data_IF_017427311440
#
_entry.id   IF_017427311440
#
_cell.length_a   1.000
_cell.length_b   1.000
_cell.length_c   1.000
_cell.angle_alpha   90.00
_cell.angle_beta   90.00
_cell.angle_gamma   90.00
#
_symmetry.space_group_name_H-M   'P 1'
#
loop_
_entity.id
_entity.type
_entity.pdbx_description
1 polymer ?
#
# COMPACT_ATOMS: atom_id res chain seq x y z
N UNK A 1 76.58 28.87 11.72
CA UNK A 1 75.62 27.15 11.74
C UNK A 1 74.20 27.98 12.24
N UNK A 2 73.25 28.63 12.09
CA UNK A 2 72.17 28.53 12.36
C UNK A 2 70.67 27.47 12.32
N UNK A 3 70.16 26.93 13.22
CA UNK A 3 68.97 25.89 12.91
C UNK A 3 67.88 26.46 12.23
N UNK A 4 67.28 25.57 11.80
CA UNK A 4 66.56 25.91 10.93
C UNK A 4 65.30 24.96 11.58
N UNK A 5 63.90 25.58 11.76
CA UNK A 5 63.06 25.23 12.70
C UNK A 5 62.26 24.80 11.37
N UNK A 6 61.68 23.21 11.54
CA UNK A 6 60.93 22.61 10.83
C UNK A 6 59.66 22.77 11.50
N UNK A 7 58.56 23.44 10.85
CA UNK A 7 57.39 23.06 10.95
C UNK A 7 56.51 22.14 10.97
N UNK A 8 55.81 21.04 11.60
CA UNK A 8 55.17 20.32 10.99
C UNK A 8 53.75 20.78 11.26
N UNK A 9 53.24 21.17 10.34
CA UNK A 9 51.82 21.28 10.05
C UNK A 9 50.88 19.73 10.03
N UNK A 10 50.72 19.47 11.20
CA UNK A 10 49.50 18.39 11.75
C UNK A 10 47.99 18.68 10.57
N UNK A 11 47.56 18.21 9.95
CA UNK A 11 46.46 18.68 8.87
C UNK A 11 45.62 17.16 9.69
N UNK A 12 44.40 18.00 10.33
CA UNK A 12 43.57 16.91 10.96
C UNK A 12 42.67 16.56 9.85
N UNK A 13 42.76 15.30 9.74
CA UNK A 13 41.63 14.22 9.57
C UNK A 13 40.49 14.51 9.25
N UNK A 14 39.41 15.17 9.10
CA UNK A 14 38.13 15.30 8.99
C UNK A 14 37.93 13.81 8.26
N UNK A 15 37.26 13.22 9.62
CA UNK A 15 36.66 12.22 8.82
C UNK A 15 35.07 13.13 9.20
N UNK A 16 35.01 12.92 7.37
CA UNK A 16 33.63 12.65 6.88
C UNK A 16 32.90 11.61 7.33
N UNK A 17 31.79 11.59 8.23
CA UNK A 17 30.60 10.80 8.84
C UNK A 17 29.98 11.19 7.18
N UNK A 18 30.18 9.81 6.01
CA UNK A 18 28.97 9.53 5.15
C UNK A 18 27.72 9.88 5.91
N UNK A 19 26.94 11.14 5.79
CA UNK A 19 25.80 11.22 6.11
C UNK A 19 25.07 9.87 5.93
N UNK A 20 24.26 9.71 6.94
CA UNK A 20 23.22 8.16 6.70
C UNK A 20 22.24 8.82 5.68
N UNK A 21 22.35 8.35 4.34
CA UNK A 21 21.45 8.04 3.42
C UNK A 21 20.19 7.30 4.03
N UNK A 22 18.89 8.11 4.49
CA UNK A 22 18.05 8.00 4.38
C UNK A 22 17.50 6.57 4.10
N UNK A 23 17.51 5.33 4.42
CA UNK A 23 17.37 4.29 4.10
C UNK A 23 15.95 4.12 3.73
N UNK A 24 15.22 3.09 2.43
CA UNK A 24 14.31 3.50 2.38
C UNK A 24 13.72 2.44 3.09
N UNK A 25 14.31 1.23 3.16
CA UNK A 25 13.74 0.27 4.16
C UNK A 25 14.49 0.03 5.18
N UNK A 26 14.47 -0.02 6.51
CA UNK A 26 14.71 -0.29 7.84
C UNK A 26 14.15 -1.37 8.48
N UNK A 27 14.95 -2.93 8.71
CA UNK A 27 14.19 -3.83 9.48
C UNK A 27 13.79 -3.83 10.55
N UNK A 28 12.87 -3.95 11.37
CA UNK A 28 12.85 -3.96 12.91
C UNK A 28 13.30 -5.62 13.27
N UNK A 29 14.55 -5.67 13.67
CA UNK A 29 15.49 -7.00 14.18
C UNK A 29 14.79 -7.42 15.11
N UNK A 30 13.79 -6.91 16.04
CA UNK A 30 13.34 -7.27 17.12
C UNK A 30 12.43 -8.41 16.73
N UNK A 31 11.39 -8.04 15.90
CA UNK A 31 10.48 -8.93 15.40
C UNK A 31 10.61 -9.56 14.30
N UNK A 32 12.24 -9.23 13.31
CA UNK A 32 12.37 -9.78 12.07
C UNK A 32 14.02 -10.31 12.06
N UNK A 33 14.38 -10.94 13.02
CA UNK A 33 15.77 -11.01 12.99
C UNK A 33 16.47 -11.71 11.75
N UNK A 34 15.66 -12.54 11.31
CA UNK A 34 16.70 -13.33 9.92
C UNK A 34 15.78 -12.09 8.47
N UNK A 35 15.15 -11.29 8.84
CA UNK A 35 15.09 -10.27 7.36
C UNK A 35 16.15 -9.88 6.90
N UNK A 36 16.84 -9.91 5.56
CA UNK A 36 17.78 -8.96 5.66
C UNK A 36 17.76 -8.02 4.32
N UNK A 37 17.45 -7.05 4.07
CA UNK A 37 17.92 -5.93 2.78
C UNK A 37 19.31 -5.70 2.63
N UNK A 38 19.42 -5.89 1.10
CA UNK A 38 20.80 -5.80 0.40
C UNK A 38 20.55 -5.02 -0.72
N UNK A 39 21.14 -4.23 -1.43
CA UNK A 39 21.51 -3.27 -2.63
C UNK A 39 21.96 -3.98 -3.61
N UNK A 40 20.88 -4.32 -4.85
CA UNK A 40 21.75 -5.02 -6.35
C UNK A 40 22.43 -3.16 -6.83
N UNK A 41 23.60 -3.39 -7.06
CA UNK A 41 24.73 -2.96 -7.27
C UNK A 41 24.61 -2.10 -8.42
N UNK A 42 23.88 -2.95 -9.53
CA UNK A 42 23.66 -2.49 -10.92
C UNK A 42 22.18 -1.78 -10.98
N UNK A 43 20.90 -2.35 -10.64
CA UNK A 43 19.43 -1.74 -10.57
C UNK A 43 19.50 -0.59 -9.46
N UNK A 44 20.47 -0.79 -8.45
CA UNK A 44 19.95 0.05 -7.42
C UNK A 44 18.75 -0.40 -6.71
N UNK A 45 18.03 -1.33 -6.62
CA UNK A 45 16.76 -2.07 -6.15
C UNK A 45 17.72 -2.28 -4.64
N UNK A 46 16.97 -2.02 -3.52
CA UNK A 46 16.86 -3.24 -2.31
C UNK A 46 16.19 -4.50 -2.40
N UNK A 47 16.98 -5.14 -2.13
CA UNK A 47 16.52 -6.57 -2.00
C UNK A 47 16.09 -7.08 -0.85
N UNK A 48 14.96 -7.49 -0.94
CA UNK A 48 14.72 -7.84 0.62
C UNK A 48 14.26 -9.23 0.89
N UNK A 49 15.13 -10.08 1.59
CA UNK A 49 15.09 -11.74 1.50
C UNK A 49 14.50 -11.65 3.54
N UNK A 50 13.12 -12.18 3.01
CA UNK A 50 11.94 -12.40 3.98
C UNK A 50 12.11 -13.77 4.68
N UNK A 51 11.98 -13.50 5.80
CA UNK A 51 11.57 -14.47 6.29
C UNK A 51 10.54 -15.72 6.15
N UNK A 52 10.92 -17.19 6.35
CA UNK A 52 10.01 -18.14 6.29
C UNK A 52 9.21 -18.24 6.48
N UNK A 53 8.11 -18.67 5.10
CA UNK A 53 6.86 -18.76 5.44
C UNK A 53 6.63 -19.98 6.70
N UNK A 54 5.57 -19.82 7.38
CA UNK A 54 4.50 -20.50 8.51
C UNK A 54 4.11 -21.59 7.66
N UNK A 55 3.10 -22.52 8.63
CA UNK A 55 2.01 -23.18 7.82
C UNK A 55 1.23 -22.77 7.20
N UNK A 56 0.47 -21.77 7.21
CA UNK A 56 -0.14 -21.27 6.40
C UNK A 56 0.61 -20.98 4.94
N UNK A 57 1.60 -20.96 4.73
CA UNK A 57 1.97 -20.37 3.63
C UNK A 57 2.62 -18.54 3.85
N UNK A 58 2.53 -18.20 5.03
CA UNK A 58 2.50 -17.09 5.46
C UNK A 58 4.28 -16.93 5.77
N UNK A 59 4.77 -15.46 4.80
CA UNK A 59 5.91 -14.83 5.41
C UNK A 59 5.68 -13.06 6.03
N UNK A 60 5.82 -13.64 7.50
CA UNK A 60 5.50 -12.19 8.00
C UNK A 60 6.97 -11.66 8.57
N UNK A 61 7.06 -10.18 7.72
CA UNK A 61 8.13 -9.50 8.35
C UNK A 61 8.04 -7.80 8.81
N UNK A 62 8.94 -7.43 9.74
CA UNK A 62 8.36 -6.42 10.04
C UNK A 62 9.45 -5.33 9.85
N UNK A 63 9.24 -4.20 9.34
CA UNK A 63 10.29 -3.17 9.53
C UNK A 63 9.34 -1.43 10.40
N UNK A 64 10.50 -1.30 11.06
CA UNK A 64 10.95 0.70 11.12
C UNK A 64 10.26 1.39 10.26
N UNK A 65 10.52 0.81 9.28
CA UNK A 65 10.34 1.88 7.80
C UNK A 65 10.36 1.44 6.90
N UNK A 66 9.55 1.23 5.54
CA UNK A 66 9.60 0.26 4.61
C UNK A 66 8.68 1.34 3.44
N UNK A 67 9.66 2.06 2.83
CA UNK A 67 9.17 2.91 1.29
C UNK A 67 9.92 2.49 0.49
N UNK A 68 9.40 2.17 -0.62
CA UNK A 68 9.77 1.78 -1.98
C UNK A 68 10.25 3.01 -3.17
N UNK A 69 11.60 3.20 -2.99
CA UNK A 69 11.61 4.54 -3.97
C UNK A 69 11.50 4.20 -5.78
N UNK A 70 11.92 5.11 -6.56
CA UNK A 70 11.68 5.39 -7.73
C UNK A 70 12.50 3.93 -8.64
N UNK A 71 13.79 3.08 -8.26
CA UNK A 71 14.01 2.24 -8.33
C UNK A 71 13.65 0.94 -8.27
N UNK A 72 12.49 0.89 -7.32
CA UNK A 72 11.60 -0.22 -7.11
C UNK A 72 12.41 -1.03 -5.80
N UNK A 73 11.64 -2.30 -5.38
CA UNK A 73 12.37 -3.43 -4.74
C UNK A 73 12.02 -4.79 -5.28
N UNK A 74 12.72 -5.78 -4.63
CA UNK A 74 12.89 -7.13 -5.31
C UNK A 74 12.77 -7.87 -3.59
N UNK A 75 11.29 -8.29 -4.07
CA UNK A 75 10.91 -9.16 -2.64
C UNK A 75 11.57 -11.04 -2.55
N UNK A 76 12.59 -11.37 -2.06
CA UNK A 76 13.21 -12.65 -2.55
C UNK A 76 12.45 -13.79 -1.76
N UNK A 77 11.32 -14.43 -2.42
CA UNK A 77 10.93 -15.24 -1.85
C UNK A 77 11.01 -16.69 -2.74
N UNK A 78 12.65 -16.96 -2.98
CA UNK A 78 13.24 -18.18 -3.50
C UNK A 78 13.15 -19.14 -2.22
N UNK A 79 13.47 -18.59 -0.98
CA UNK A 79 13.46 -20.31 -0.05
C UNK A 79 12.29 -19.99 0.87
N UNK A 80 11.96 -19.05 1.30
CA UNK A 80 10.60 -19.02 1.48
C UNK A 80 9.19 -19.71 1.13
N UNK A 81 9.03 -19.68 -0.52
CA UNK A 81 8.03 -19.92 -1.17
C UNK A 81 6.82 -20.06 -0.49
N UNK A 82 6.77 -18.41 -0.21
CA UNK A 82 5.43 -17.97 0.68
C UNK A 82 4.39 -17.67 -0.39
N UNK A 83 3.22 -18.14 -0.59
CA UNK A 83 2.05 -18.06 -0.96
C UNK A 83 1.35 -16.12 -1.09
N UNK A 84 1.86 -15.96 0.85
CA UNK A 84 1.26 -14.32 0.99
C UNK A 84 2.50 -14.20 1.52
N UNK A 85 2.97 -12.80 1.39
CA UNK A 85 4.05 -11.85 1.97
C UNK A 85 3.94 -10.75 2.53
N UNK A 86 3.47 -10.66 4.04
CA UNK A 86 3.02 -9.54 4.52
C UNK A 86 4.46 -8.80 5.17
N UNK A 87 4.15 -7.21 4.96
CA UNK A 87 5.20 -6.46 5.19
C UNK A 87 4.56 -5.90 6.17
N UNK A 88 4.92 -5.78 7.42
CA UNK A 88 4.44 -4.67 8.62
C UNK A 88 4.91 -3.50 9.15
N UNK A 89 5.11 -2.40 8.98
CA UNK A 89 5.74 -1.07 9.79
C UNK A 89 5.50 -1.11 11.18
N UNK A 90 6.35 -1.55 11.79
CA UNK A 90 6.08 -1.15 13.19
C UNK A 90 6.28 0.25 13.89
N UNK A 91 7.40 0.93 13.06
CA UNK A 91 7.77 2.51 13.66
C UNK A 91 6.81 3.66 13.59
N UNK A 92 7.10 4.51 13.64
CA UNK A 92 6.03 5.57 13.51
C UNK A 92 5.56 6.72 12.31
N UNK A 93 6.22 5.93 11.02
CA UNK A 93 6.05 6.75 9.92
C UNK A 93 5.24 5.93 8.67
N UNK A 94 4.84 6.73 7.86
CA UNK A 94 3.75 6.63 6.32
C UNK A 94 5.22 5.76 5.73
N UNK A 95 4.35 4.73 5.09
CA UNK A 95 5.01 4.49 3.78
C UNK A 95 4.76 5.29 2.65
N UNK A 96 5.79 5.25 1.93
CA UNK A 96 5.49 6.17 0.53
C UNK A 96 5.94 4.89 -0.59
N UNK A 97 5.23 5.02 -0.97
CA UNK A 97 5.38 3.67 -2.68
C UNK A 97 5.34 4.46 -4.05
N UNK A 98 6.86 4.89 -4.27
CA UNK A 98 6.96 5.67 -5.81
C UNK A 98 7.62 4.60 -6.63
N UNK A 99 7.61 3.38 -6.49
CA UNK A 99 8.14 2.36 -7.71
C UNK A 99 7.59 0.65 -7.77
N UNK A 100 7.90 0.21 -8.07
CA UNK A 100 7.95 -1.70 -8.43
C UNK A 100 8.22 -2.18 -7.74
N UNK A 101 7.20 -2.72 -7.08
CA UNK A 101 7.58 -4.14 -5.99
C UNK A 101 7.22 -5.37 -6.58
N UNK A 102 8.26 -6.22 -6.70
CA UNK A 102 8.81 -7.71 -7.63
C UNK A 102 8.85 -8.36 -6.66
N UNK A 103 8.25 -9.41 -6.83
CA UNK A 103 8.47 -10.92 -6.30
C UNK A 103 9.72 -12.03 -7.07
N UNK A 104 10.79 -12.27 -6.46
CA UNK A 104 11.90 -13.37 -6.74
C UNK A 104 11.43 -14.34 -6.29
N UNK A 105 11.64 -15.28 -7.08
CA UNK A 105 11.36 -17.00 -6.69
C UNK A 105 9.52 -16.83 -7.30
N UNK A 106 8.70 -17.63 -6.12
CA UNK A 106 7.49 -18.10 -6.22
C UNK A 106 6.34 -16.67 -6.31
N UNK A 107 5.50 -16.66 -7.15
CA UNK A 107 4.30 -15.46 -7.05
C UNK A 107 3.87 -15.72 -6.02
N UNK A 108 3.63 -14.76 -5.36
CA UNK A 108 2.62 -14.22 -4.35
C UNK A 108 2.35 -13.18 -4.06
N UNK A 109 1.18 -12.93 -3.04
CA UNK A 109 0.02 -12.01 -2.68
C UNK A 109 0.96 -11.32 -1.89
N UNK A 110 1.10 -10.07 -2.43
CA UNK A 110 1.99 -8.84 -1.44
C UNK A 110 1.50 -7.64 -0.86
N UNK A 111 1.13 -7.96 0.86
CA UNK A 111 0.48 -7.08 1.91
C UNK A 111 1.54 -6.17 2.00
N UNK A 112 1.50 -4.73 2.08
CA UNK A 112 1.83 -3.82 2.94
C UNK A 112 0.80 -3.16 3.48
N UNK A 113 0.79 -3.31 4.95
CA UNK A 113 0.29 -2.73 6.25
C UNK A 113 1.22 -2.06 7.33
N UNK A 114 0.85 -1.01 7.21
CA UNK A 114 1.43 0.45 8.29
C UNK A 114 0.07 0.69 8.86
N UNK A 115 0.18 0.99 10.09
CA UNK A 115 -0.95 1.64 11.08
C UNK A 115 -1.08 3.01 10.96
N UNK A 116 0.46 3.71 10.36
CA UNK A 116 0.21 5.45 10.54
C UNK A 116 -0.49 5.57 9.35
N UNK A 117 -0.65 4.92 8.19
CA UNK A 117 -0.50 4.98 6.66
C UNK A 117 0.08 4.80 5.81
N UNK A 118 -0.50 4.52 4.26
CA UNK A 118 0.10 4.30 3.25
C UNK A 118 -0.06 4.88 2.11
N UNK A 119 0.81 5.72 1.04
CA UNK A 119 0.66 6.72 0.23
C UNK A 119 1.41 5.81 -0.70
N UNK A 120 0.23 5.69 -1.88
CA UNK A 120 1.33 5.19 -3.25
C UNK A 120 0.89 6.42 -4.55
N UNK A 121 2.44 6.44 -4.70
CA UNK A 121 2.36 7.91 -5.74
C UNK A 121 2.68 7.43 -6.99
N UNK A 122 3.56 6.41 -7.45
CA UNK A 122 3.87 5.26 -8.70
C UNK A 122 3.88 4.17 -8.76
N UNK A 123 3.07 3.60 -7.36
CA UNK A 123 3.11 2.18 -7.18
C UNK A 123 3.10 0.99 -8.88
N UNK A 124 3.75 0.09 -8.68
CA UNK A 124 3.91 -0.99 -9.69
C UNK A 124 4.11 -2.34 -9.02
N UNK A 125 3.43 -3.46 -9.85
CA UNK A 125 3.93 -4.52 -9.21
C UNK A 125 4.15 -5.83 -10.03
N UNK A 126 5.32 -5.85 -10.06
CA UNK A 126 5.43 -7.19 -10.61
C UNK A 126 5.59 -8.67 -9.98
N UNK A 127 5.02 -9.68 -10.92
CA UNK A 127 5.37 -10.94 -10.52
C UNK A 127 4.71 -11.31 -8.98
N UNK A 128 3.31 -10.61 -8.95
CA UNK A 128 2.68 -10.58 -7.83
C UNK A 128 1.16 -11.18 -8.54
N UNK A 129 0.68 -11.90 -7.25
CA UNK A 129 -0.50 -12.49 -7.46
C UNK A 129 -2.09 -11.85 -7.32
N UNK A 130 -1.48 -10.63 -6.15
CA UNK A 130 -2.32 -9.65 -5.51
C UNK A 130 -1.37 -8.26 -4.98
N UNK A 131 -1.94 -7.17 -4.88
CA UNK A 131 -1.15 -6.26 -4.16
C UNK A 131 -1.97 -5.47 -3.05
N UNK A 132 -2.15 -6.05 -1.81
CA UNK A 132 -2.53 -5.09 -1.25
C UNK A 132 -2.04 -4.41 -0.07
N UNK A 133 -2.72 -2.97 -0.06
CA UNK A 133 -2.16 -1.81 0.97
C UNK A 133 -3.44 -1.66 2.08
N UNK A 134 -3.27 -1.88 3.36
CA UNK A 134 -3.60 -1.43 4.79
C UNK A 134 -3.08 -0.79 5.71
N UNK A 135 -3.80 -0.08 5.94
CA UNK A 135 -3.50 0.85 6.96
C UNK A 135 -4.04 0.32 8.41
N UNK A 136 -3.01 -0.26 9.08
CA UNK A 136 -3.32 -1.17 9.97
C UNK A 136 -2.36 -2.16 10.32
N UNK A 137 -2.70 -3.15 11.43
CA UNK A 137 -1.39 -3.81 11.61
C UNK A 137 -1.60 -5.23 12.26
N UNK A 138 -0.80 -6.44 11.93
CA UNK A 138 -1.30 -7.35 12.04
C UNK A 138 -1.51 -7.40 14.06
N UNK A 139 -2.95 -8.20 14.24
CA UNK A 139 -3.49 -8.59 15.55
C UNK A 139 -2.32 -9.77 16.32
N UNK A 140 -1.55 -9.21 17.32
CA UNK A 140 -0.59 -10.26 17.72
C UNK A 140 -1.00 -12.09 18.20
N UNK A 141 -2.11 -11.83 18.39
CA UNK A 141 -2.94 -13.29 19.02
C UNK A 141 -3.44 -13.85 17.73
N UNK A 142 -3.60 -13.57 16.24
CA UNK A 142 -3.51 -13.98 14.96
C UNK A 142 -3.10 -12.98 14.06
N UNK A 143 -2.17 -13.00 13.61
CA UNK A 143 -1.33 -12.37 12.14
C UNK A 143 -2.39 -12.68 10.87
N UNK A 144 -3.09 -13.85 10.70
CA UNK A 144 -4.18 -13.38 9.60
C UNK A 144 -5.37 -12.12 9.75
N UNK A 145 -5.56 -11.66 10.85
CA UNK A 145 -5.94 -10.60 11.12
C UNK A 145 -5.35 -9.22 11.60
N UNK A 146 -6.14 -8.26 10.46
CA UNK A 146 -5.57 -7.01 10.80
C UNK A 146 -6.34 -6.18 11.49
N UNK A 147 -5.70 -5.42 12.83
CA UNK A 147 -6.13 -4.20 13.41
C UNK A 147 -6.34 -2.89 12.37
N UNK A 148 -7.46 -2.07 12.24
CA UNK A 148 -7.58 -1.05 11.19
C UNK A 148 -7.08 0.07 12.01
N UNK A 149 -6.34 1.25 11.52
CA UNK A 149 -7.00 2.16 11.86
C UNK A 149 -7.76 3.32 11.51
N UNK A 150 -8.18 3.82 12.68
CA UNK A 150 -9.42 4.66 12.33
C UNK A 150 -9.29 6.20 12.22
N UNK A 151 -7.74 6.75 12.41
CA UNK A 151 -7.17 7.88 12.57
C UNK A 151 -6.61 7.67 10.98
N UNK A 152 -5.76 7.14 10.05
CA UNK A 152 -4.89 6.80 8.99
C UNK A 152 -5.46 6.36 8.39
N UNK A 153 -4.85 6.46 7.00
CA UNK A 153 -5.42 6.33 5.75
C UNK A 153 -4.48 5.49 4.79
N UNK A 154 -5.11 4.94 3.03
CA UNK A 154 -4.45 4.73 2.33
C UNK A 154 -4.89 5.71 1.39
N UNK A 155 -3.45 6.11 0.21
CA UNK A 155 -4.10 7.20 -0.60
C UNK A 155 -3.38 6.63 -1.49
N UNK A 156 -4.15 6.59 -3.35
CA UNK A 156 -3.62 6.81 -4.19
C UNK A 156 -3.50 7.68 -5.17
N UNK A 157 -2.66 7.92 -5.98
CA UNK A 157 -1.92 9.06 -6.60
C UNK A 157 -1.54 8.14 -7.95
N UNK A 158 -1.18 7.55 -8.19
CA UNK A 158 -0.32 6.98 -10.02
C UNK A 158 -0.56 5.12 -9.60
N UNK A 159 -0.64 4.51 -9.68
CA UNK A 159 -0.44 3.18 -10.10
C UNK A 159 0.15 2.70 -11.56
N UNK A 160 1.26 2.50 -11.80
CA UNK A 160 1.69 1.66 -12.79
C UNK A 160 1.29 0.29 -13.39
N UNK A 161 1.85 -0.59 -13.98
CA UNK A 161 1.47 -1.64 -14.06
C UNK A 161 1.52 -2.75 -12.48
N UNK A 162 0.33 -3.75 -12.73
CA UNK A 162 0.34 -4.61 -11.56
C UNK A 162 0.18 -5.86 -12.67
N UNK A 163 0.77 -7.25 -12.56
CA UNK A 163 0.75 -8.69 -12.78
C UNK A 163 -0.95 -8.66 -12.66
N UNK A 164 -1.42 -8.53 -11.40
CA UNK A 164 -2.04 -9.10 -10.56
C UNK A 164 -3.69 -8.33 -11.37
N UNK A 165 -3.53 -7.50 -12.16
CA UNK A 165 -4.72 -6.75 -12.55
C UNK A 165 -5.89 -6.04 -11.36
N UNK A 166 -5.36 -6.75 -10.10
CA UNK A 166 -6.56 -5.65 -8.98
C UNK A 166 -5.38 -5.23 -7.98
N UNK A 167 -5.66 -4.40 -7.65
CA UNK A 167 -5.47 -3.43 -6.23
C UNK A 167 -6.68 -3.30 -5.42
N UNK A 168 -6.03 -3.83 -4.34
CA UNK A 168 -6.74 -4.12 -2.82
C UNK A 168 -6.01 -3.23 -1.70
N UNK A 169 -6.99 -2.56 -1.40
CA UNK A 169 -7.17 -1.02 -0.38
C UNK A 169 -8.24 -1.53 0.95
N UNK A 170 -7.15 -1.65 2.28
CA UNK A 170 -8.19 -1.81 3.57
C UNK A 170 -7.47 -1.09 4.57
N UNK A 171 -8.40 0.04 4.91
CA UNK A 171 -8.61 1.56 5.58
C UNK A 171 -9.79 1.90 5.69
N UNK A 172 -10.60 2.53 7.27
CA UNK A 172 -11.25 2.94 7.08
C UNK A 172 -11.03 4.44 6.60
N UNK A 173 -10.51 5.18 6.21
CA UNK A 173 -10.33 6.64 5.48
C UNK A 173 -9.12 5.79 4.20
N UNK A 174 -10.15 6.26 2.83
CA UNK A 174 -9.12 6.13 1.49
C UNK A 174 -9.14 7.24 0.55
N UNK A 175 -8.22 7.70 -0.03
CA UNK A 175 -7.86 8.44 -0.89
C UNK A 175 -7.92 8.27 -2.13
N UNK A 176 -8.52 8.29 -3.43
CA UNK A 176 -8.12 8.09 -4.34
C UNK A 176 -7.55 9.35 -5.46
N UNK A 177 -7.30 9.56 -6.63
CA UNK A 177 -7.11 10.31 -7.31
C UNK A 177 -5.37 10.09 -8.49
N UNK A 178 -5.42 11.06 -9.63
CA UNK A 178 -4.01 10.73 -10.60
C UNK A 178 -4.63 9.09 -11.15
N UNK A 179 -4.25 9.04 -12.26
CA UNK A 179 -3.59 7.90 -13.05
C UNK A 179 -3.37 6.77 -13.06
N UNK A 180 -4.38 5.52 -13.18
CA UNK A 180 -4.20 3.94 -13.22
C UNK A 180 -3.84 4.38 -14.38
N UNK A 181 -2.65 2.64 -14.43
CA UNK A 181 -2.38 1.95 -15.76
C UNK A 181 -3.77 1.63 -16.75
N UNK A 182 -3.74 1.18 -17.66
CA UNK A 182 -4.82 0.54 -18.38
C UNK A 182 -4.45 -1.38 -18.52
N UNK A 183 -4.05 -1.45 -18.15
CA UNK A 183 -3.56 -3.19 -17.50
C UNK A 183 -4.44 -3.67 -15.89
N UNK A 184 -4.57 -2.36 -15.28
CA UNK A 184 -5.52 -2.37 -14.09
C UNK A 184 -6.98 -2.37 -14.18
N UNK A 185 -8.01 -3.77 -13.97
CA UNK A 185 -8.90 -4.08 -14.04
C UNK A 185 -10.05 -3.60 -13.24
N UNK A 186 -9.38 -4.32 -11.68
CA UNK A 186 -10.07 -3.48 -10.98
C UNK A 186 -9.40 -3.33 -9.25
N UNK A 187 -10.54 -1.74 -9.16
CA UNK A 187 -10.04 -1.90 -7.16
C UNK A 187 -11.14 -2.36 -6.32
N UNK A 188 -10.50 -3.03 -5.55
CA UNK A 188 -11.44 -3.51 -4.21
C UNK A 188 -11.07 -2.76 -2.78
N UNK A 189 -12.08 -1.91 -2.48
CA UNK A 189 -12.23 -1.35 -1.20
C UNK A 189 -12.77 -1.66 -0.09
N UNK A 190 -11.98 -2.03 0.97
CA UNK A 190 -12.89 -2.84 2.39
C UNK A 190 -12.44 -1.84 2.99
N UNK A 191 -13.63 -1.26 3.95
CA UNK A 191 -13.92 0.04 4.88
C UNK A 191 -14.65 -0.21 5.89
N UNK A 192 -14.73 0.34 6.77
CA UNK A 192 -15.88 0.59 7.90
C UNK A 192 -15.77 -0.96 8.76
N UNK A 193 -14.44 -1.38 9.17
CA UNK A 193 -14.36 -2.46 9.89
C UNK A 193 -13.23 -2.15 11.11
N UNK A 194 -13.54 -2.61 12.65
CA UNK A 194 -12.51 -2.92 13.57
C UNK A 194 -11.27 -3.66 12.85
N UNK A 195 -11.65 -4.50 12.17
CA UNK A 195 -10.38 -6.06 11.98
C UNK A 195 -10.81 -6.58 10.66
N UNK A 196 -9.74 -6.07 9.79
CA UNK A 196 -9.46 -7.25 8.40
C UNK A 196 -9.51 -8.74 8.77
N UNK A 197 -9.98 -9.51 8.28
CA UNK A 197 -9.41 -11.28 8.38
C UNK A 197 -9.49 -11.45 7.02
N UNK A 198 -7.93 -11.81 6.76
CA UNK A 198 -7.23 -12.39 5.54
C UNK A 198 -8.45 -13.57 4.58
N UNK A 199 -8.50 -14.80 5.67
CA UNK A 199 -8.70 -15.82 5.12
C UNK A 199 -10.15 -16.37 5.77
N UNK A 200 -10.80 -14.99 6.22
CA UNK A 200 -12.36 -15.33 6.91
C UNK A 200 -12.99 -14.34 6.62
N UNK A 201 -14.33 -14.67 7.41
CA UNK A 201 -15.35 -13.09 7.56
C UNK A 201 -14.86 -11.87 7.92
N UNK A 202 -15.19 -10.91 7.25
CA UNK A 202 -15.43 -9.60 7.44
C UNK A 202 -16.25 -9.23 8.09
N UNK A 203 -16.66 -8.65 9.32
CA UNK A 203 -17.48 -7.48 10.25
C UNK A 203 -17.02 -6.50 9.97
N UNK A 204 -18.49 -5.60 9.20
CA UNK A 204 -18.19 -4.36 9.50
C UNK A 204 -19.07 -3.84 10.56
N UNK A 205 -18.12 -3.32 11.55
CA UNK A 205 -18.16 -2.57 12.97
C UNK A 205 -18.02 -0.94 12.76
N UNK A 206 -17.40 -0.53 11.83
CA UNK A 206 -17.15 0.82 12.03
C UNK A 206 -18.04 1.30 10.40
N UNK A 207 -17.46 3.26 10.32
CA UNK A 207 -17.57 3.43 9.55
C UNK A 207 -16.57 3.87 8.78
N UNK A 208 -16.17 3.94 7.44
CA UNK A 208 -15.39 3.96 6.91
C UNK A 208 -16.25 5.13 5.55
N UNK A 209 -14.77 5.77 5.56
CA UNK A 209 -14.89 6.90 4.13
C UNK A 209 -14.29 6.65 3.05
N UNK A 210 -14.56 6.53 1.51
CA UNK A 210 -14.16 6.70 0.51
C UNK A 210 -14.09 8.23 0.01
N UNK A 211 -12.83 8.86 -0.52
CA UNK A 211 -12.69 9.89 -1.60
C UNK A 211 -12.08 9.75 -2.63
N UNK A 212 -13.11 10.13 -3.80
CA UNK A 212 -12.40 10.23 -4.93
C UNK A 212 -12.28 11.23 -5.79
N UNK A 213 -11.33 11.55 -6.40
CA UNK A 213 -11.21 12.70 -6.81
C UNK A 213 -10.85 12.97 -8.45
N UNK A 214 -11.52 14.45 -9.16
CA UNK A 214 -11.39 14.47 -10.04
C UNK A 214 -10.21 14.00 -10.93
N UNK A 215 -8.76 14.35 -10.28
CA UNK A 215 -8.08 13.60 -10.90
C UNK A 215 -7.35 12.18 -11.20
N UNK A 216 -8.62 11.68 -10.68
CA UNK A 216 -8.72 10.28 -11.18
C UNK A 216 -9.16 9.87 -12.89
N UNK A 217 -7.89 9.14 -13.18
CA UNK A 217 -8.21 8.60 -14.61
C UNK A 217 -7.71 7.26 -14.70
N UNK A 218 -9.07 6.74 -14.97
CA UNK A 218 -8.91 5.02 -14.93
C UNK A 218 -9.10 4.29 -16.38
N UNK A 219 -9.11 3.25 -16.89
CA UNK A 219 -9.65 2.09 -17.33
C UNK A 219 -10.25 0.88 -17.05
N UNK A 220 -10.60 1.05 -15.32
CA UNK A 220 -11.17 -0.17 -14.81
C UNK A 220 -12.56 -0.63 -14.97
N UNK A 221 -12.43 -1.76 -14.94
CA UNK A 221 -13.77 -2.78 -15.35
C UNK A 221 -14.66 -2.54 -14.05
N UNK A 222 -14.13 -2.55 -13.37
CA UNK A 222 -14.86 -2.41 -11.59
C UNK A 222 -14.23 -2.01 -10.33
N UNK A 223 -14.84 -1.15 -9.99
CA UNK A 223 -14.42 -0.77 -8.15
C UNK A 223 -15.32 -1.28 -7.24
N UNK A 224 -15.04 -2.03 -6.71
CA UNK A 224 -15.81 -2.54 -5.62
C UNK A 224 -15.71 -1.91 -3.89
N UNK A 225 -16.48 -1.44 -3.83
CA UNK A 225 -16.61 -0.65 -2.67
C UNK A 225 -17.45 -1.54 -1.30
N UNK A 226 -16.47 -2.48 -0.44
CA UNK A 226 -17.71 -3.66 0.28
C UNK A 226 -18.67 -2.54 1.60
N UNK A 227 -19.64 -3.22 1.38
CA UNK A 227 -20.42 -2.71 2.48
C UNK A 227 -20.64 -3.03 3.75
N UNK A 228 -21.43 -2.34 4.32
CA UNK A 228 -21.87 -2.25 5.91
C UNK A 228 -23.92 -2.48 5.81
N UNK A 229 -24.05 -3.76 6.23
CA UNK A 229 -25.00 -3.75 6.48
C UNK A 229 -25.98 -2.71 7.64
N UNK A 230 -25.75 -3.17 8.22
CA UNK A 230 -26.20 -1.94 9.63
C UNK A 230 -25.49 -0.53 9.72
N UNK A 231 -24.67 0.22 8.70
CA UNK A 231 -24.53 1.49 8.72
C UNK A 231 -23.74 1.80 7.66
N UNK A 232 -24.32 2.66 6.82
CA UNK A 232 -23.41 3.26 5.45
C UNK A 232 -22.15 3.67 5.59
N UNK A 233 -21.31 3.37 4.73
CA UNK A 233 -19.95 4.16 4.23
C UNK A 233 -20.47 5.10 3.83
N UNK A 234 -19.06 6.58 3.89
CA UNK A 234 -19.48 7.40 3.07
C UNK A 234 -18.47 7.52 2.29
N UNK A 235 -18.90 7.91 0.91
CA UNK A 235 -18.10 7.47 -0.38
C UNK A 235 -18.78 8.91 -1.42
N UNK A 236 -17.76 9.64 -1.09
CA UNK A 236 -17.27 11.20 -1.58
C UNK A 236 -16.88 11.30 -3.14
N UNK A 237 -17.59 11.92 -4.03
CA UNK A 237 -17.11 11.41 -5.60
C UNK A 237 -17.54 13.35 -6.09
N UNK A 238 -15.95 13.70 -6.79
CA UNK A 238 -15.98 14.93 -7.10
C UNK A 238 -17.33 14.55 -8.55
N UNK A 239 -17.86 16.09 -8.71
CA UNK A 239 -18.87 16.06 -9.99
C UNK A 239 -18.67 15.97 -11.68
N UNK A 240 -17.43 15.97 -11.66
CA UNK A 240 -16.77 15.55 -13.28
C UNK A 240 -16.59 13.66 -13.30
N UNK A 241 -16.09 12.93 -11.92
CA UNK A 241 -16.71 11.88 -12.04
C UNK A 241 -17.74 10.77 -11.80
N UNK A 242 -18.48 11.59 -11.60
CA UNK A 242 -20.44 11.39 -11.57
C UNK A 242 -20.71 11.17 -12.80
N UNK A 243 -20.63 12.22 -13.54
CA UNK A 243 -21.03 12.28 -14.64
C UNK A 243 -20.55 11.43 -16.08
N UNK A 244 -19.19 11.14 -15.42
CA UNK A 244 -18.50 9.88 -16.44
C UNK A 244 -19.16 8.59 -15.85
N UNK A 245 -19.24 8.37 -15.37
CA UNK A 245 -20.52 7.37 -14.79
C UNK A 245 -21.61 7.10 -15.18
N UNK A 246 -22.52 8.27 -15.65
CA UNK A 246 -23.47 8.66 -16.23
C UNK A 246 -23.75 8.76 -17.40
N UNK A 247 -22.50 9.17 -18.15
CA UNK A 247 -22.81 9.20 -19.75
C UNK A 247 -21.95 7.48 -20.06
N UNK A 248 -21.46 7.16 -19.65
CA UNK A 248 -20.89 5.96 -20.38
C UNK A 248 -21.46 4.39 -19.94
N UNK A 249 -22.74 4.19 -20.59
CA UNK A 249 -23.37 3.17 -20.93
C UNK A 249 -23.72 2.32 -19.61
N UNK A 250 -25.11 2.43 -19.45
CA UNK A 250 -26.31 1.62 -18.65
C UNK A 250 -26.07 0.36 -18.05
N UNK A 251 -25.08 -0.15 -18.51
CA UNK A 251 -25.12 -1.97 -18.64
C UNK A 251 -23.33 -2.20 -18.01
N UNK A 252 -22.64 -1.04 -18.08
CA UNK A 252 -21.34 -0.96 -17.42
C UNK A 252 -21.42 -0.59 -15.95
N UNK A 253 -21.54 -1.77 -14.94
CA UNK A 253 -21.71 -1.52 -13.30
C UNK A 253 -20.52 -1.76 -13.22
N UNK A 254 -19.64 -0.49 -13.51
CA UNK A 254 -17.79 -0.20 -13.21
C UNK A 254 -17.38 0.60 -11.81
N UNK A 255 -18.23 0.79 -10.93
CA UNK A 255 -18.22 0.85 -9.62
C UNK A 255 -19.82 0.52 -9.25
N UNK A 256 -19.22 -0.77 -8.53
CA UNK A 256 -20.55 -1.16 -7.52
C UNK A 256 -20.54 -1.12 -6.14
N UNK A 257 -21.49 0.12 -5.83
CA UNK A 257 -21.70 1.26 -4.51
C UNK A 257 -23.22 0.90 -3.98
N UNK A 258 -23.51 -0.38 -3.58
CA UNK A 258 -24.54 -1.24 -3.36
C UNK A 258 -24.95 -0.33 -1.58
N UNK A 259 -25.29 0.12 -1.42
CA UNK A 259 -26.62 0.79 -0.02
C UNK A 259 -24.83 1.72 0.67
N UNK A 260 -24.11 2.22 -0.21
CA UNK A 260 -23.35 3.47 0.75
C UNK A 260 -24.02 5.17 0.44
N UNK A 261 -23.92 5.97 1.42
CA UNK A 261 -24.15 7.18 1.35
C UNK A 261 -23.12 8.05 0.16
N UNK A 262 -23.85 8.22 -0.67
CA UNK A 262 -23.26 8.75 -1.70
C UNK A 262 -23.62 10.52 -1.75
N UNK A 263 -21.87 11.20 -1.77
CA UNK A 263 -21.96 12.94 -1.76
C UNK A 263 -21.29 12.83 -2.86
N UNK A 264 -21.77 14.26 -3.65
CA UNK A 264 -21.29 14.96 -5.10
C UNK A 264 -20.63 16.02 -4.30
N UNK A 265 -19.69 16.73 -4.57
CA UNK A 265 -19.12 17.72 -3.43
C UNK A 265 -19.50 17.99 -2.44
N UNK A 266 -19.54 17.30 -1.49
CA UNK A 266 -20.31 17.00 0.03
C UNK A 266 -21.61 17.25 -0.54
N UNK A 267 -22.76 17.32 -0.97
CA UNK A 267 -24.09 17.02 -0.95
C UNK A 267 -23.88 15.69 -0.73
N UNK A 268 -25.58 15.18 -0.35
CA UNK A 268 -25.70 13.82 -0.56
C UNK A 268 -26.57 14.06 -1.55
N UNK A 269 -26.93 12.73 -2.07
CA UNK A 269 -27.75 11.92 -2.93
C UNK A 269 -28.54 11.21 -2.98
N UNK A 270 -29.64 11.11 -3.25
CA UNK A 270 -30.56 10.29 -3.67
C UNK A 270 -30.60 8.81 -3.77
N UNK A 271 -30.75 7.93 -3.39
CA UNK A 271 -30.52 6.13 -3.94
C UNK A 271 -31.27 6.19 -5.40
N UNK A 272 -32.46 6.52 -5.36
CA UNK A 272 -33.17 7.00 -6.91
C UNK A 272 -32.78 7.58 -8.15
N UNK A 273 -31.69 8.73 -7.75
CA UNK A 273 -30.80 9.28 -8.54
C UNK A 273 -29.53 8.67 -9.08
N UNK A 274 -29.04 7.62 -8.41
CA UNK A 274 -27.71 6.59 -8.68
C UNK A 274 -28.70 5.26 -9.36
N UNK A 275 -29.60 4.56 -9.05
CA UNK A 275 -30.02 3.77 -9.92
C UNK A 275 -31.57 3.78 -10.41
N UNK A 276 -31.22 3.31 -11.47
CA UNK A 276 -31.85 3.00 -12.67
C UNK A 276 -31.42 2.31 -13.66
N UNK A 277 -31.77 0.91 -13.14
CA UNK A 277 -30.91 -0.72 -13.64
C UNK A 277 -29.74 -1.07 -13.59
#
# INVERSE_FOLDING_TARGET
>A
MKPSKFFFILLPLIHINPALANQDIIVDKSLSPNVIVTTDEKSKKEIVNINSADNNNISLNFYEKFDVSKNGIIINNKQAQADIIINEVTGDKITFINGNISVDGKKSHVIIANPNGVECYTCAGSRLTDLTLISGQTNKDNKTQFILSDKNYVSIHNVGYLSSKNLNIISNEVFIGGTLSKHISTINIFNGMSHYNLLGENVFDRRGRVSIFESFKHNLERVNIYKNENNHNNVYLDEKIYKLNNEIDKTDEKINLLNNKVFINNKPINKRDIDLY
#
